data_IF_457513639052
#
_entry.id   IF_457513639052
#
_cell.length_a   1.000
_cell.length_b   1.000
_cell.length_c   1.000
_cell.angle_alpha   90.00
_cell.angle_beta   90.00
_cell.angle_gamma   90.00
#
_symmetry.space_group_name_H-M   'P 1'
#
loop_
_entity.id
_entity.type
_entity.pdbx_description
1 polymer ?
#
# COMPACT_ATOMS: atom_id res chain seq x y z
N UNK A 1 -6.26 -13.56 -11.66
CA UNK A 1 -6.88 -13.93 -10.81
C UNK A 1 -8.62 -13.59 -11.14
N UNK A 2 -10.00 -14.36 -10.67
CA UNK A 2 -11.16 -14.50 -10.82
C UNK A 2 -11.91 -14.17 -9.30
N UNK A 3 -12.68 -13.26 -9.01
CA UNK A 3 -13.59 -13.40 -8.08
C UNK A 3 -14.87 -13.39 -8.15
N UNK A 4 -16.22 -14.22 -7.96
CA UNK A 4 -17.00 -14.16 -7.63
C UNK A 4 -17.93 -12.90 -7.26
N UNK A 5 -19.17 -12.13 -7.61
CA UNK A 5 -19.80 -11.39 -7.11
C UNK A 5 -20.75 -11.32 -7.07
N UNK A 6 -21.86 -11.06 -6.27
CA UNK A 6 -23.25 -10.61 -5.70
C UNK A 6 -24.10 -9.83 -6.98
N UNK A 7 -24.46 -11.02 -7.73
CA UNK A 7 -25.57 -9.83 -9.01
C UNK A 7 -26.57 -9.17 -7.93
N UNK A 8 -27.34 -9.33 -6.75
CA UNK A 8 -27.96 -8.88 -6.19
C UNK A 8 -28.43 -6.89 -6.26
N UNK A 9 -26.95 -6.76 -6.15
CA UNK A 9 -26.47 -5.06 -5.77
C UNK A 9 -26.76 -4.07 -7.19
N UNK A 10 -26.30 -4.54 -8.29
CA UNK A 10 -26.86 -3.60 -9.57
C UNK A 10 -25.37 -3.31 -9.59
N UNK A 11 -24.18 -3.41 -9.45
CA UNK A 11 -22.97 -3.25 -9.59
C UNK A 11 -21.80 -4.14 -9.67
N UNK A 12 -20.98 -3.98 -9.79
CA UNK A 12 -19.57 -4.87 -9.83
C UNK A 12 -18.98 -4.51 -8.29
N UNK A 13 -18.64 -5.35 -7.26
CA UNK A 13 -18.02 -5.20 -6.08
C UNK A 13 -17.76 -6.56 -5.67
N UNK A 14 -16.45 -6.61 -4.94
CA UNK A 14 -15.84 -7.47 -3.93
C UNK A 14 -15.59 -7.09 -2.71
N UNK A 15 -15.54 -8.00 -1.58
CA UNK A 15 -14.98 -7.45 -0.37
C UNK A 15 -13.52 -7.69 -0.52
N UNK A 16 -12.82 -6.05 0.21
CA UNK A 16 -11.56 -6.10 0.40
C UNK A 16 -11.27 -6.52 2.65
N UNK A 17 -10.54 -7.12 2.96
CA UNK A 17 -10.20 -7.72 3.74
C UNK A 17 -9.03 -6.45 4.38
N UNK A 18 -8.22 -6.17 3.64
CA UNK A 18 -7.10 -5.34 4.65
C UNK A 18 -6.42 -4.75 3.72
N UNK A 19 -5.64 -3.27 3.84
CA UNK A 19 -4.72 -2.30 3.06
C UNK A 19 -3.42 -2.27 3.81
N UNK A 20 -2.46 -2.48 2.76
CA UNK A 20 -1.14 -2.34 3.84
C UNK A 20 -0.60 -0.98 2.90
N UNK A 21 0.24 0.29 3.63
CA UNK A 21 0.61 1.62 2.90
C UNK A 21 1.88 1.42 3.66
N UNK A 22 3.10 2.10 3.32
CA UNK A 22 3.92 2.05 4.00
C UNK A 22 4.46 0.91 5.30
N UNK A 23 4.16 0.15 5.50
CA UNK A 23 3.69 -1.11 6.28
C UNK A 23 3.26 -1.09 7.63
N UNK A 24 1.80 0.34 7.24
CA UNK A 24 1.15 0.22 8.29
C UNK A 24 -0.10 -0.59 7.47
N UNK A 25 -0.52 -1.02 8.07
CA UNK A 25 -1.79 -2.47 8.09
C UNK A 25 -3.24 -1.78 8.70
N UNK A 26 -4.14 -1.21 7.28
CA UNK A 26 -5.24 -1.09 8.01
C UNK A 26 -6.43 -2.39 7.75
N UNK A 27 -7.00 -2.52 9.02
CA UNK A 27 -7.87 -4.11 9.11
C UNK A 27 -9.29 -3.69 9.02
N UNK A 28 -10.01 -3.92 7.73
CA UNK A 28 -11.40 -3.61 7.53
C UNK A 28 -12.31 -4.74 6.47
N UNK A 29 -13.59 -5.05 6.86
CA UNK A 29 -14.20 -5.74 5.57
C UNK A 29 -14.85 -4.83 5.22
N UNK A 30 -14.67 -3.61 3.86
CA UNK A 30 -15.48 -3.09 3.34
C UNK A 30 -15.81 -3.42 2.31
N UNK A 31 -16.70 -3.09 1.66
CA UNK A 31 -17.17 -3.38 -0.15
C UNK A 31 -16.15 -2.45 -0.65
N UNK A 32 -15.87 -2.89 -2.05
CA UNK A 32 -15.28 -2.41 -3.36
C UNK A 32 -16.15 -2.25 -4.24
N UNK A 33 -17.12 -0.91 -4.61
CA UNK A 33 -17.29 -1.15 -5.79
C UNK A 33 -16.37 -0.63 -7.20
N UNK A 34 -16.51 -0.76 -8.06
CA UNK A 34 -15.70 -0.55 -9.66
C UNK A 34 -16.94 0.39 -10.32
N UNK A 35 -16.12 1.60 -10.55
CA UNK A 35 -16.75 2.97 -11.38
C UNK A 35 -16.09 3.07 -12.76
N UNK A 36 -16.65 2.60 -13.86
CA UNK A 36 -16.06 3.11 -14.68
C UNK A 36 -16.47 4.98 -15.44
N UNK A 37 -17.19 5.52 -14.64
CA UNK A 37 -17.27 7.11 -14.89
C UNK A 37 -16.61 8.06 -14.47
N UNK A 38 -15.62 6.98 -13.64
CA UNK A 38 -14.35 8.00 -12.81
C UNK A 38 -13.34 7.44 -12.71
N UNK A 39 -12.03 8.60 -13.12
CA UNK A 39 -10.71 8.46 -12.90
C UNK A 39 -9.84 7.83 -11.53
N UNK A 40 -10.96 8.62 -10.58
CA UNK A 40 -10.49 8.73 -9.18
C UNK A 40 -10.48 7.26 -8.18
N UNK A 41 -9.83 7.01 -7.46
CA UNK A 41 -10.00 6.04 -5.87
C UNK A 41 -10.66 6.46 -5.11
N UNK A 42 -12.13 6.57 -5.14
CA UNK A 42 -12.66 7.31 -3.68
C UNK A 42 -12.30 6.21 -2.38
N UNK A 43 -11.79 6.77 -1.44
CA UNK A 43 -11.93 5.79 0.15
C UNK A 43 -12.61 6.29 0.66
N UNK A 44 -12.99 5.51 2.05
CA UNK A 44 -13.92 5.84 3.16
C UNK A 44 -13.42 6.87 3.75
N UNK A 45 -13.80 7.68 5.16
CA UNK A 45 -13.22 8.82 5.77
C UNK A 45 -12.71 8.08 6.67
N UNK A 46 -13.44 6.75 7.24
CA UNK A 46 -12.28 5.77 8.48
C UNK A 46 -10.81 5.90 7.38
N UNK A 47 -10.71 5.76 6.41
CA UNK A 47 -9.38 5.52 5.83
C UNK A 47 -8.35 6.59 5.88
N UNK A 48 -9.21 7.54 5.56
CA UNK A 48 -8.34 9.07 5.24
C UNK A 48 -7.84 9.49 7.12
N UNK A 49 -8.64 9.09 8.21
CA UNK A 49 -8.16 9.24 9.47
C UNK A 49 -6.93 8.55 9.60
N UNK A 50 -7.25 7.17 9.22
CA UNK A 50 -5.91 6.04 9.24
C UNK A 50 -4.64 6.76 8.22
N UNK A 51 -4.95 7.26 7.40
CA UNK A 51 -3.59 8.22 6.68
C UNK A 51 -3.18 9.35 7.79
N UNK A 52 -3.80 9.96 8.05
CA UNK A 52 -3.82 11.09 8.96
C UNK A 52 -3.23 10.37 10.02
N UNK A 53 -3.24 9.90 10.96
CA UNK A 53 -3.35 9.58 12.26
C UNK A 53 -1.97 8.30 12.36
N UNK A 54 -1.80 7.46 11.29
CA UNK A 54 -1.15 6.88 11.35
C UNK A 54 0.22 6.54 10.16
N UNK A 55 -0.15 7.13 9.15
CA UNK A 55 0.62 6.89 7.47
C UNK A 55 1.30 8.23 7.66
N UNK A 56 0.65 9.55 7.72
CA UNK A 56 1.42 10.57 7.39
C UNK A 56 1.30 11.35 8.56
N UNK A 57 1.18 10.94 9.83
CA UNK A 57 1.05 11.51 11.28
C UNK A 57 2.41 12.43 10.95
N UNK A 58 3.42 11.72 11.17
CA UNK A 58 5.17 12.28 11.13
C UNK A 58 5.49 13.59 10.55
N UNK A 59 4.87 13.25 9.05
CA UNK A 59 5.07 14.28 7.93
C UNK A 59 4.32 15.16 8.18
N UNK A 60 3.00 15.36 8.58
CA UNK A 60 1.99 16.45 9.02
C UNK A 60 2.45 17.39 10.27
N UNK A 61 3.03 16.54 11.39
CA UNK A 61 3.57 17.21 12.25
C UNK A 61 5.26 18.01 12.17
N UNK A 62 6.21 17.39 11.06
CA UNK A 62 6.68 18.27 10.18
C UNK A 62 7.11 19.15 9.15
N UNK A 63 5.41 19.73 8.71
CA UNK A 63 4.90 20.07 7.99
C UNK A 63 5.65 19.85 6.73
N UNK A 64 6.14 18.74 6.43
CA UNK A 64 6.61 18.10 4.66
C UNK A 64 4.83 17.52 4.38
N UNK A 65 3.97 17.55 4.62
CA UNK A 65 2.58 16.91 4.64
C UNK A 65 1.89 18.46 4.69
N UNK A 66 0.58 18.56 4.19
CA UNK A 66 -0.41 19.70 4.30
C UNK A 66 -1.75 19.80 3.59
N UNK A 67 -3.10 19.85 4.08
CA UNK A 67 -4.11 19.85 3.38
C UNK A 67 -4.35 21.47 2.93
N UNK A 68 -4.55 22.08 2.01
CA UNK A 68 -5.23 23.40 1.96
C UNK A 68 -7.25 23.75 2.34
N UNK A 69 -7.12 24.43 2.62
CA UNK A 69 -8.49 25.24 2.96
C UNK A 69 -9.27 24.63 1.77
N UNK A 70 -8.57 24.81 0.32
CA UNK A 70 -9.36 24.94 -0.97
C UNK A 70 -9.35 23.43 -1.89
N UNK A 71 -8.82 23.08 -0.94
CA UNK A 71 -8.60 21.39 -1.63
C UNK A 71 -8.31 20.44 -1.08
N UNK A 72 -9.29 19.20 -1.10
CA UNK A 72 -9.60 18.11 0.30
C UNK A 72 -8.02 17.41 -0.14
N UNK A 73 -7.38 17.15 -1.09
CA UNK A 73 -6.09 16.69 -1.25
C UNK A 73 -5.13 16.71 -0.41
N UNK A 74 -4.49 15.39 0.01
CA UNK A 74 -3.17 15.72 0.64
C UNK A 74 -1.72 15.74 -0.07
N UNK A 75 -1.12 17.07 0.04
CA UNK A 75 -0.39 17.27 -0.32
C UNK A 75 1.20 17.07 0.33
N UNK A 76 2.04 16.27 0.23
CA UNK A 76 3.56 16.60 0.70
C UNK A 76 4.60 16.62 -0.53
N UNK A 77 5.98 16.87 0.14
CA UNK A 77 6.69 16.86 -0.47
C UNK A 77 7.46 15.16 -1.10
N UNK A 78 7.51 15.42 -2.49
CA UNK A 78 7.29 13.95 -3.66
C UNK A 78 8.26 12.86 -3.16
N UNK A 79 9.22 12.89 -1.77
CA UNK A 79 10.03 12.01 -1.58
C UNK A 79 9.11 11.26 -0.26
N UNK A 80 8.44 11.93 0.59
CA UNK A 80 7.31 11.14 1.21
C UNK A 80 6.87 10.21 -0.13
N UNK A 81 6.28 10.76 -0.73
CA UNK A 81 5.46 9.62 -1.73
C UNK A 81 6.53 8.27 -2.31
N UNK A 82 7.12 8.89 -2.76
CA UNK A 82 8.09 8.30 -3.63
C UNK A 82 8.91 7.18 -2.25
N UNK A 83 8.82 7.00 -1.10
CA UNK A 83 9.24 5.98 -0.12
C UNK A 83 8.14 5.19 0.12
N UNK A 84 6.56 5.44 -0.33
CA UNK A 84 5.40 4.55 -0.49
C UNK A 84 5.75 3.84 -1.98
N UNK A 85 6.61 3.40 -1.96
CA UNK A 85 6.88 1.91 -3.14
C UNK A 85 5.01 2.34 -3.95
N UNK A 86 4.04 1.19 -3.07
CA UNK A 86 2.90 0.96 -3.30
C UNK A 86 1.71 0.97 -2.37
N UNK A 87 0.58 0.96 -2.83
CA UNK A 87 -0.23 0.44 -2.16
C UNK A 87 -0.99 -1.38 -2.11
N UNK A 88 -0.74 -1.95 -0.92
CA UNK A 88 -1.43 -3.43 -1.08
C UNK A 88 -3.35 -3.28 -0.88
N UNK A 89 -3.63 -3.87 -1.63
CA UNK A 89 -4.80 -4.39 -1.37
C UNK A 89 -5.10 -5.49 -1.52
N UNK A 90 -5.53 -6.01 -0.10
CA UNK A 90 -5.71 -7.61 0.14
C UNK A 90 -7.11 -8.00 0.10
N UNK A 91 -7.26 -9.02 -1.33
CA UNK A 91 -8.83 -9.53 -1.52
C UNK A 91 -8.93 -10.79 -1.19
N UNK A 92 -9.79 -11.47 -0.75
CA UNK A 92 -9.55 -13.09 -0.48
C UNK A 92 -8.49 -13.66 -0.47
N UNK A 93 -7.47 -13.18 0.71
CA UNK A 93 -6.07 -13.85 0.76
C UNK A 93 -5.15 -13.48 -0.50
N UNK A 94 -5.51 -12.68 -1.58
CA UNK A 94 -4.73 -11.98 -2.84
C UNK A 94 -4.18 -10.78 -2.54
N UNK A 95 -2.79 -10.53 -2.61
CA UNK A 95 -2.52 -8.97 -2.81
C UNK A 95 -2.61 -8.66 -4.05
N UNK A 96 -3.31 -7.51 -4.38
CA UNK A 96 -2.87 -6.74 -5.18
C UNK A 96 -2.53 -5.44 -5.28
N UNK A 97 -1.23 -5.27 -5.78
CA UNK A 97 -0.49 -3.96 -5.49
C UNK A 97 -0.73 -2.82 -6.62
N UNK A 98 -1.26 -1.68 -5.93
CA UNK A 98 -1.63 -0.06 -6.48
C UNK A 98 -0.10 0.53 -6.42
N UNK A 99 0.61 0.82 -7.65
CA UNK A 99 1.68 1.67 -7.84
C UNK A 99 1.30 2.74 -8.82
N UNK A 100 1.98 3.62 -8.77
CA UNK A 100 2.70 4.80 -9.07
C UNK A 100 1.28 5.93 -9.94
N UNK A 101 0.34 5.62 -9.57
CA UNK A 101 -1.08 6.23 -10.19
C UNK A 101 -1.51 6.53 -8.22
N UNK A 102 -1.29 6.08 -7.15
CA UNK A 102 -1.82 7.04 -6.08
C UNK A 102 -1.45 8.56 -6.11
N UNK A 103 -0.68 8.68 -6.70
CA UNK A 103 -0.07 10.16 -6.41
C UNK A 103 0.32 11.06 -7.83
N UNK A 104 0.48 12.35 -7.98
CA UNK A 104 0.68 13.10 -9.18
C UNK A 104 1.45 14.25 -8.63
N UNK A 105 2.95 14.40 -9.23
CA UNK A 105 3.78 15.32 -8.90
C UNK A 105 3.04 16.55 -9.25
N UNK A 106 3.46 18.13 -9.00
CA UNK A 106 2.79 18.71 -9.17
C UNK A 106 4.09 19.75 -10.28
N UNK A 107 4.04 20.18 -11.39
CA UNK A 107 5.12 20.46 -12.70
C UNK A 107 5.69 21.95 -11.60
N UNK A 108 7.04 21.72 -11.69
CA UNK A 108 7.68 22.49 -11.51
C UNK A 108 7.77 23.12 -9.82
N UNK A 109 7.16 21.86 -8.68
CA UNK A 109 7.46 21.88 -7.83
C UNK A 109 8.05 20.99 -7.23
N UNK A 110 8.42 20.48 -5.82
CA UNK A 110 9.01 19.14 -5.31
C UNK A 110 7.52 19.12 -4.42
N UNK A 111 6.65 19.15 -4.99
CA UNK A 111 5.17 18.69 -4.32
C UNK A 111 4.57 17.87 -5.05
N UNK A 112 3.58 16.94 -4.36
CA UNK A 112 2.99 15.58 -4.44
C UNK A 112 1.89 15.74 -4.29
N UNK A 113 0.95 15.47 -4.63
CA UNK A 113 -0.55 14.92 -4.35
C UNK A 113 -1.13 13.56 -4.73
N UNK A 114 -1.95 13.30 -2.97
CA UNK A 114 -2.03 12.00 -3.17
C UNK A 114 -3.60 12.15 -3.71
N UNK A 115 -3.96 10.60 -5.04
CA UNK A 115 -5.24 10.40 -5.60
C UNK A 115 -6.29 9.85 -5.28
N UNK A 116 -5.60 9.70 -3.84
CA UNK A 116 -7.16 9.07 -3.23
C UNK A 116 -8.14 10.18 -2.42
N UNK A 117 -9.51 10.09 -2.95
CA UNK A 117 -10.19 11.18 -2.62
C UNK A 117 -11.29 10.80 -1.76
N UNK A 118 -11.88 11.12 -0.64
CA UNK A 118 -12.87 11.06 0.50
C UNK A 118 -14.18 10.80 -0.08
N UNK A 119 -14.74 9.68 -0.09
CA UNK A 119 -16.08 9.01 -0.56
C UNK A 119 -17.06 9.87 0.47
N UNK A 120 -18.57 10.29 0.12
CA UNK A 120 -19.57 10.52 0.77
C UNK A 120 -20.78 9.29 1.56
N UNK A 121 -20.06 8.33 0.46
CA UNK A 121 -20.59 7.26 0.45
C UNK A 121 -20.05 5.91 1.81
N UNK A 122 -19.04 6.79 2.42
CA UNK A 122 -18.47 6.24 3.11
C UNK A 122 -17.88 4.61 2.68
N UNK A 123 -17.44 4.36 1.50
CA UNK A 123 -17.02 3.05 0.74
C UNK A 123 -15.86 3.26 -0.36
N UNK A 124 -15.81 2.01 -0.50
CA UNK A 124 -14.17 2.29 -1.79
C UNK A 124 -15.22 2.18 -2.63
N UNK A 125 -14.33 2.85 -4.00
CA UNK A 125 -15.00 3.41 -5.29
C UNK A 125 -13.51 3.01 -6.43
N UNK A 126 -13.26 2.15 -7.07
CA UNK A 126 -12.08 2.09 -7.43
C UNK A 126 -12.65 2.17 -9.18
N UNK A 127 -11.96 3.65 -9.50
CA UNK A 127 -12.27 4.26 -10.83
C UNK A 127 -11.73 3.26 -12.03
N UNK A 128 -11.41 3.99 -13.20
CA UNK A 128 -11.17 3.52 -14.41
C UNK A 128 -9.54 3.60 -14.28
N UNK A 129 -8.57 4.11 -13.70
CA UNK A 129 -7.02 4.28 -13.37
C UNK A 129 -7.27 2.97 -12.80
N UNK A 130 -7.93 2.27 -11.48
CA UNK A 130 -7.34 1.31 -11.10
C UNK A 130 -7.73 0.23 -12.26
N UNK A 131 -8.90 0.20 -12.65
CA UNK A 131 -9.56 -0.69 -13.54
C UNK A 131 -8.05 -1.38 -14.88
N UNK A 132 -7.73 -0.03 -15.70
CA UNK A 132 -6.94 -0.05 -16.35
C UNK A 132 -5.72 -0.94 -16.51
N UNK A 133 -5.19 -0.44 -15.02
CA UNK A 133 -4.04 -0.72 -14.51
C UNK A 133 -3.74 -2.34 -14.07
N UNK A 134 -4.67 -2.41 -13.93
CA UNK A 134 -5.02 -4.22 -13.49
C UNK A 134 -5.78 -5.11 -14.44
N UNK A 135 -6.06 -4.77 -15.92
CA UNK A 135 -6.39 -5.00 -16.65
C UNK A 135 -7.83 -5.85 -15.99
N UNK A 136 -9.06 -5.22 -15.55
CA UNK A 136 -9.54 -6.18 -15.15
C UNK A 136 -10.79 -6.58 -15.71
N UNK A 137 -11.28 -7.82 -15.89
CA UNK A 137 -12.90 -7.89 -16.98
C UNK A 137 -13.70 -8.41 -16.00
N UNK A 138 -14.96 -7.91 -16.90
CA UNK A 138 -16.17 -8.00 -15.73
C UNK A 138 -16.19 -8.99 -16.16
N UNK A 139 -17.08 -10.34 -16.45
CA UNK A 139 -18.32 -11.29 -16.72
C UNK A 139 -19.33 -11.36 -16.31
N UNK A 140 -20.20 -11.12 -16.87
CA UNK A 140 -21.30 -10.58 -16.94
C UNK A 140 -22.19 -12.22 -16.73
N UNK A 141 -21.91 -13.17 -17.43
CA UNK A 141 -22.24 -15.07 -17.50
C UNK A 141 -22.12 -15.56 -16.42
N UNK A 142 -20.98 -15.61 -15.58
CA UNK A 142 -20.86 -15.97 -14.85
C UNK A 142 -20.51 -15.35 -12.92
N UNK A 143 -21.09 -13.86 -13.18
CA UNK A 143 -20.71 -12.83 -12.20
C UNK A 143 -19.30 -12.86 -11.92
N UNK A 144 -18.30 -12.74 -12.46
CA UNK A 144 -17.11 -13.00 -11.86
C UNK A 144 -16.23 -11.50 -11.88
N UNK A 145 -14.89 -11.12 -11.64
CA UNK A 145 -14.13 -10.10 -11.63
C UNK A 145 -13.24 -11.19 -11.96
N UNK A 146 -12.16 -10.61 -12.98
CA UNK A 146 -11.03 -11.50 -13.17
C UNK A 146 -10.04 -10.51 -13.53
N UNK A 147 -8.85 -10.16 -12.81
CA UNK A 147 -7.41 -9.22 -12.63
C UNK A 147 -6.25 -9.90 -13.94
N UNK A 148 -6.28 -9.20 -15.02
CA UNK A 148 -5.97 -9.58 -15.53
C UNK A 148 -3.66 -9.55 -15.62
N UNK A 149 -3.60 -8.19 -14.69
CA UNK A 149 -2.31 -7.60 -14.68
C UNK A 149 -1.27 -8.47 -14.85
N UNK A 150 -0.08 -8.09 -16.00
CA UNK A 150 1.66 -8.66 -15.80
C UNK A 150 1.89 -8.80 -14.31
N UNK A 151 1.70 -7.72 -13.59
CA UNK A 151 2.66 -8.04 -12.39
C UNK A 151 2.28 -8.33 -11.10
N UNK A 152 0.97 -9.02 -10.98
CA UNK A 152 0.63 -9.43 -10.04
C UNK A 152 1.53 -10.84 -10.04
N UNK A 153 2.36 -10.98 -9.44
CA UNK A 153 3.01 -12.25 -8.52
C UNK A 153 1.94 -12.29 -7.75
N UNK A 154 1.20 -12.70 -7.92
CA UNK A 154 -0.21 -12.89 -6.35
C UNK A 154 0.92 -13.91 -5.42
N UNK A 155 1.53 -13.71 -4.61
CA UNK A 155 2.11 -14.39 -3.54
C UNK A 155 0.68 -14.24 -2.26
N UNK A 156 0.10 -15.77 -2.48
CA UNK A 156 -0.79 -15.71 -0.75
C UNK A 156 -0.03 -14.69 0.48
N UNK A 157 -1.27 -14.57 0.97
CA UNK A 157 -0.59 -13.55 2.05
C UNK A 157 0.15 -14.06 2.73
N UNK A 158 -0.21 -15.14 3.28
CA UNK A 158 0.64 -16.24 4.04
C UNK A 158 1.79 -16.15 3.49
N UNK A 159 2.38 -15.99 2.76
CA UNK A 159 3.68 -16.48 2.34
C UNK A 159 4.67 -14.92 2.46
N UNK A 160 3.99 -13.83 2.15
CA UNK A 160 4.92 -12.66 2.15
C UNK A 160 4.61 -12.14 3.71
N UNK A 161 3.99 -12.34 4.94
CA UNK A 161 4.04 -12.17 6.00
C UNK A 161 5.56 -13.21 6.79
N UNK A 162 5.37 -14.44 5.96
CA UNK A 162 6.50 -15.25 6.59
C UNK A 162 7.96 -15.04 6.50
N UNK A 163 8.30 -14.67 4.88
CA UNK A 163 9.00 -14.57 4.39
C UNK A 163 9.63 -12.82 4.98
N UNK A 164 9.28 -11.80 5.42
CA UNK A 164 9.07 -10.72 6.21
C UNK A 164 9.67 -10.71 7.48
N UNK A 165 9.11 -12.01 8.12
CA UNK A 165 9.55 -12.49 9.63
C UNK A 165 10.46 -13.22 9.25
N UNK A 166 10.94 -13.86 8.42
CA UNK A 166 11.83 -14.66 7.97
C UNK A 166 13.20 -13.60 7.74
N UNK A 167 12.92 -12.99 7.22
CA UNK A 167 14.33 -12.02 6.67
C UNK A 167 14.53 -11.34 8.03
N UNK A 168 13.83 -10.74 8.69
CA UNK A 168 14.35 -10.27 10.05
C UNK A 168 14.49 -10.64 11.15
N UNK A 169 14.23 -12.25 10.99
CA UNK A 169 14.95 -13.12 12.12
C UNK A 169 16.46 -13.31 11.81
N UNK A 170 16.99 -13.07 10.19
CA UNK A 170 18.00 -13.58 9.38
C UNK A 170 19.03 -12.51 9.87
N UNK A 171 18.45 -11.48 9.33
CA UNK A 171 19.50 -9.84 9.07
C UNK A 171 19.66 -9.60 11.09
N UNK A 172 19.12 -10.19 12.22
CA UNK A 172 19.24 -10.10 12.85
C UNK A 172 20.46 -10.92 13.73
N UNK A 173 20.32 -12.28 13.17
CA UNK A 173 21.43 -13.47 13.58
C UNK A 173 22.73 -12.99 12.89
N UNK A 174 22.75 -12.30 11.57
CA UNK A 174 23.67 -11.75 10.90
C UNK A 174 24.28 -10.65 11.59
N UNK A 175 23.64 -9.44 12.08
CA UNK A 175 24.40 -8.71 13.29
C UNK A 175 25.13 -8.88 14.49
N UNK A 176 24.41 -10.18 15.06
CA UNK A 176 24.96 -10.72 16.37
C UNK A 176 26.58 -11.54 15.73
N UNK A 177 26.31 -12.51 14.88
CA UNK A 177 27.54 -13.09 13.80
C UNK A 177 28.67 -12.08 13.72
N UNK A 178 28.52 -10.79 13.07
CA UNK A 178 29.56 -9.86 12.80
C UNK A 178 29.93 -8.85 14.21
N UNK A 179 28.90 -8.59 14.97
CA UNK A 179 29.82 -8.23 16.54
C UNK A 179 30.11 -8.93 17.03
N UNK A 180 30.62 -10.32 16.64
CA UNK A 180 31.49 -11.50 17.30
C UNK A 180 32.74 -11.31 16.77
N UNK A 181 32.32 -11.13 15.57
CA UNK A 181 33.77 -11.36 14.33
C UNK A 181 34.50 -10.15 15.26
N UNK A 182 33.51 -8.48 14.98
CA UNK A 182 34.22 -7.88 15.41
C UNK A 182 35.14 -7.81 16.60
N UNK A 183 34.79 -8.62 17.69
CA UNK A 183 34.84 -8.07 19.05
C UNK A 183 36.56 -9.41 19.21
N UNK A 184 36.14 -10.66 18.59
CA UNK A 184 37.06 -11.59 18.40
C UNK A 184 38.97 -10.31 17.82
N UNK A 185 38.34 -9.61 16.42
CA UNK A 185 39.17 -9.63 16.10
C UNK A 185 40.00 -8.74 16.53
N UNK A 186 38.94 -7.46 17.83
CA UNK A 186 39.93 -6.90 18.48
C UNK A 186 40.57 -7.39 19.71
N UNK A 187 40.03 -8.41 20.07
CA UNK A 187 40.72 -9.48 21.55
C UNK A 187 42.09 -10.20 20.73
N UNK A 188 42.35 -10.43 19.50
CA UNK A 188 43.21 -10.67 18.67
C UNK A 188 44.32 -9.93 18.52
N UNK A 189 43.45 -8.61 18.41
CA UNK A 189 44.78 -7.63 18.24
C UNK A 189 45.55 -6.98 19.63
N UNK A 190 44.75 -6.95 20.67
CA UNK A 190 44.95 -6.82 21.70
C UNK A 190 46.19 -7.78 22.48
N UNK A 191 46.05 -9.42 22.30
CA UNK A 191 47.23 -9.91 22.42
C UNK A 191 48.52 -10.12 21.85
N UNK A 192 48.20 -9.93 20.48
CA UNK A 192 49.50 -9.18 19.76
C UNK A 192 50.12 -8.42 20.03
N UNK A 193 49.79 -7.36 20.70
CA UNK A 193 50.68 -6.52 20.98
C UNK A 193 51.15 -6.55 22.52
N UNK A 194 50.75 -7.26 23.36
CA UNK A 194 51.58 -7.91 24.55
C UNK A 194 52.87 -8.92 24.38
N UNK A 195 53.13 -9.34 22.83
CA UNK A 195 54.17 -10.65 22.74
C UNK A 195 55.02 -8.85 22.21
#
# INVERSE_FOLDING_TARGET
>A
MKFYVNRNKGYWSIDMNTIIIAQHEYQNSDEVVFQTITDNIYIPHKFVLFLKDTVFKTHLQNNECYYTTDDPYLRCQCNVFHSINYIQFIINNTIIYFRDYFYQELEGENICILLLKETINNRWEFGISFIEQHSILFNYNDSSITFYGNETKLKPYHESHRDIHLIRKVMRILNIINMFTVALLFYSKLTSNNK
#
